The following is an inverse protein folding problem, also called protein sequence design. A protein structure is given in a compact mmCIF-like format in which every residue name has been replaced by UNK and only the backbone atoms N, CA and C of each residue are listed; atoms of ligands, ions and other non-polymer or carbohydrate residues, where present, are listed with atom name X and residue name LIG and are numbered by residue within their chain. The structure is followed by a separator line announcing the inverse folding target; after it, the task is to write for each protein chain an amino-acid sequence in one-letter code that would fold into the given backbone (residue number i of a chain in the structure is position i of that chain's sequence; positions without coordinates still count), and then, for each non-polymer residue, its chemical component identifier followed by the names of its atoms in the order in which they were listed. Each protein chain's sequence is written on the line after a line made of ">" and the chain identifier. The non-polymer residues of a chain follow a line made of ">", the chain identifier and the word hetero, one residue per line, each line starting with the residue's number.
data_IF_326298781578
#
_entry.id   IF_326298781578
#
_cell.length_a   1.000
_cell.length_b   1.000
_cell.length_c   1.000
_cell.angle_alpha   90.00
_cell.angle_beta   90.00
_cell.angle_gamma   90.00
#
_symmetry.space_group_name_H-M   'P 1'
#
loop_
_entity.id
_entity.type
_entity.pdbx_description
1 polymer ?
#
# COMPACT_ATOMS: atom_id res chain seq x y z
N UNK A 1 -8.25 8.47 -12.08
CA UNK A 1 -6.90 7.62 -11.94
C UNK A 1 -7.46 6.76 -10.69
N UNK A 2 -7.22 5.37 -10.86
CA UNK A 2 -7.30 4.71 -9.16
C UNK A 2 -5.63 4.79 -8.60
N UNK A 3 -4.70 4.83 -7.27
CA UNK A 3 -4.10 4.65 -6.49
C UNK A 3 -3.22 3.15 -7.34
N UNK A 4 -4.04 2.02 -7.62
CA UNK A 4 -3.10 1.04 -8.03
C UNK A 4 -2.35 1.40 -9.16
N UNK A 5 -2.70 2.05 -10.18
CA UNK A 5 -2.73 1.76 -11.16
C UNK A 5 -1.15 3.14 -11.34
N UNK A 6 -0.59 3.77 -9.77
CA UNK A 6 0.46 4.42 -9.82
C UNK A 6 1.24 3.19 -9.44
N UNK A 7 0.87 2.33 -8.25
CA UNK A 7 1.74 1.36 -8.00
C UNK A 7 2.03 -0.03 -9.57
N UNK A 8 1.00 0.05 -10.38
CA UNK A 8 1.29 -0.66 -11.57
C UNK A 8 2.65 -0.07 -12.52
N UNK A 9 2.15 1.20 -12.47
CA UNK A 9 2.93 2.02 -13.22
C UNK A 9 4.67 1.99 -12.74
N UNK A 10 4.51 1.92 -11.50
CA UNK A 10 6.12 2.20 -11.29
C UNK A 10 6.93 0.46 -11.03
N UNK A 11 5.97 -0.19 -10.87
CA UNK A 11 6.59 -1.65 -11.24
C UNK A 11 6.48 -1.79 -12.59
N UNK A 12 6.03 -1.43 -13.64
CA UNK A 12 6.30 -1.81 -14.82
C UNK A 12 7.60 -1.10 -15.44
N UNK A 13 8.10 0.09 -15.09
CA UNK A 13 9.51 0.83 -15.29
C UNK A 13 10.57 0.59 -14.22
N UNK A 14 10.45 -0.75 -13.85
CA UNK A 14 11.61 -1.90 -13.10
C UNK A 14 11.88 -1.00 -11.88
N UNK A 15 11.62 0.44 -11.48
CA UNK A 15 11.78 1.00 -10.21
C UNK A 15 11.49 0.59 -8.99
N UNK A 16 10.36 -0.69 -8.84
CA UNK A 16 10.41 -0.99 -7.63
C UNK A 16 10.79 -2.42 -7.60
N UNK A 17 11.08 -3.10 -8.51
CA UNK A 17 11.73 -4.29 -8.74
C UNK A 17 13.65 -4.81 -8.83
N UNK A 18 14.06 -3.78 -8.74
CA UNK A 18 15.71 -3.67 -9.00
C UNK A 18 16.46 -3.19 -7.63
N UNK A 19 15.69 -3.46 -6.47
CA UNK A 19 16.71 -3.49 -4.91
C UNK A 19 17.62 -2.65 -4.28
N UNK A 20 17.53 -1.52 -5.23
CA UNK A 20 18.68 -0.46 -5.04
C UNK A 20 17.95 0.51 -4.78
N UNK A 21 17.06 1.39 -5.44
CA UNK A 21 16.26 2.48 -5.40
C UNK A 21 14.74 2.00 -5.34
N UNK A 22 14.82 1.06 -4.70
CA UNK A 22 12.89 0.54 -4.88
C UNK A 22 12.44 1.77 -4.28
N UNK A 23 11.37 2.55 -5.38
CA UNK A 23 10.81 4.44 -5.10
C UNK A 23 10.63 4.00 -3.84
N UNK A 24 11.03 5.12 -3.14
CA UNK A 24 11.46 5.72 -1.67
C UNK A 24 9.79 6.17 -1.29
N UNK A 25 9.53 6.05 -0.20
CA UNK A 25 7.87 5.78 0.13
C UNK A 25 7.53 7.49 0.35
N UNK A 26 8.53 8.79 0.36
CA UNK A 26 8.53 9.88 -0.23
C UNK A 26 8.13 10.23 -1.60
N UNK A 27 8.62 9.69 -2.68
CA UNK A 27 8.73 9.94 -3.92
C UNK A 27 7.43 9.31 -4.26
N UNK A 28 7.10 8.09 -3.90
CA UNK A 28 5.55 7.81 -4.15
C UNK A 28 4.65 8.97 -3.69
N UNK A 29 4.64 9.39 -2.68
CA UNK A 29 4.16 10.42 -1.70
C UNK A 29 3.81 11.75 -2.86
N UNK A 30 5.28 12.45 -3.30
CA UNK A 30 5.33 13.27 -4.40
C UNK A 30 4.92 13.32 -5.29
N UNK A 31 4.53 12.02 -5.91
CA UNK A 31 3.94 11.57 -7.33
C UNK A 31 2.78 11.79 -7.18
N UNK A 32 2.36 11.18 -6.28
CA UNK A 32 0.44 11.11 -5.66
C UNK A 32 0.13 12.67 -5.49
N UNK A 33 1.11 13.39 -5.35
CA UNK A 33 0.53 14.64 -4.94
C UNK A 33 1.07 16.01 -6.46
N UNK A 34 1.82 15.47 -7.05
CA UNK A 34 2.14 15.90 -8.81
C UNK A 34 0.85 15.49 -9.49
N UNK A 35 0.36 14.25 -9.47
CA UNK A 35 -1.04 13.84 -9.99
C UNK A 35 -1.81 14.56 -9.73
N UNK A 36 -2.37 15.21 -8.72
CA UNK A 36 -3.34 16.30 -7.96
C UNK A 36 -3.86 15.86 -6.67
N UNK A 37 -3.53 14.76 -6.13
CA UNK A 37 -3.88 14.69 -4.84
C UNK A 37 -3.25 15.53 -3.32
N UNK A 38 -4.13 16.45 -3.10
CA UNK A 38 -2.90 17.61 -2.46
C UNK A 38 -3.32 17.41 -0.98
N UNK A 39 -3.68 15.75 -0.26
CA UNK A 39 -3.83 15.70 0.93
C UNK A 39 -3.23 14.11 0.66
N UNK A 40 -1.72 13.92 0.78
CA UNK A 40 -1.14 12.35 1.05
C UNK A 40 -0.70 12.95 2.45
N UNK A 41 -0.79 11.90 3.58
CA UNK A 41 -0.20 11.67 4.81
C UNK A 41 0.71 10.74 4.82
N UNK A 42 2.43 10.71 5.67
CA UNK A 42 3.20 9.44 4.89
C UNK A 42 3.47 9.03 6.64
N UNK A 43 3.59 7.91 6.61
CA UNK A 43 3.71 7.35 8.62
C UNK A 43 4.49 6.01 8.25
N UNK A 44 6.13 6.38 8.58
CA UNK A 44 7.10 5.36 8.75
C UNK A 44 7.02 4.21 10.10
N UNK A 45 7.21 3.09 9.92
CA UNK A 45 7.17 1.88 10.50
C UNK A 45 5.78 2.54 11.64
N UNK A 46 4.53 1.94 11.04
CA UNK A 46 3.62 2.29 11.87
C UNK A 46 2.91 0.82 12.66
N UNK A 47 2.77 1.15 13.97
CA UNK A 47 2.19 -0.25 14.52
C UNK A 47 1.38 -0.80 13.79
N UNK A 48 1.52 -2.20 13.53
CA UNK A 48 0.93 -3.54 12.90
C UNK A 48 -0.73 -3.45 13.17
N UNK A 49 -0.63 -3.53 14.31
CA UNK A 49 -2.28 -3.66 15.02
C UNK A 49 -3.22 -2.49 15.00
N UNK A 50 -2.78 -1.21 14.68
CA UNK A 50 -3.44 -0.29 13.95
C UNK A 50 -3.04 0.30 12.39
N UNK A 51 -2.79 -0.71 11.96
CA UNK A 51 -2.82 -0.58 10.25
C UNK A 51 -4.47 -0.28 9.74
N UNK A 52 -5.63 -1.01 10.18
CA UNK A 52 -6.77 -0.77 9.82
C UNK A 52 -7.51 0.59 10.57
N UNK A 53 -6.47 1.31 11.35
CA UNK A 53 -7.22 2.61 11.48
C UNK A 53 -6.95 3.98 10.65
N UNK A 54 -5.90 3.70 10.13
CA UNK A 54 -5.40 4.22 8.92
C UNK A 54 -6.21 4.01 7.86
N UNK A 55 -5.95 2.52 7.07
CA UNK A 55 -7.32 2.60 6.01
C UNK A 55 -8.62 2.81 5.85
N UNK A 56 -9.32 3.09 7.62
CA UNK A 56 -10.04 3.48 7.94
C UNK A 56 -10.67 4.57 7.57
N UNK A 57 -9.74 5.42 7.82
CA UNK A 57 -9.63 7.14 7.72
C UNK A 57 -9.15 7.66 6.11
N UNK A 58 -8.73 7.13 5.19
CA UNK A 58 -7.99 7.37 4.41
C UNK A 58 -8.90 7.12 3.16
N UNK A 59 -9.01 7.69 2.00
CA UNK A 59 -10.28 7.32 0.78
C UNK A 59 -8.83 5.68 -0.37
N UNK A 60 -7.80 5.88 0.10
CA UNK A 60 -6.98 4.80 -0.42
C UNK A 60 -5.43 5.32 0.60
N UNK A 61 -5.19 3.71 1.11
CA UNK A 61 -3.56 3.65 1.52
C UNK A 61 -2.37 2.61 0.56
N UNK A 62 -1.35 3.17 0.76
CA UNK A 62 -0.69 2.46 -0.37
C UNK A 62 0.32 1.58 1.32
N UNK A 63 0.81 0.92 1.16
CA UNK A 63 1.32 0.22 2.33
C UNK A 63 2.76 -0.93 1.73
N UNK A 64 3.62 -0.35 2.25
CA UNK A 64 4.70 -1.12 2.66
C UNK A 64 5.52 -1.81 3.29
N UNK A 65 5.96 -3.23 2.97
CA UNK A 65 5.57 -4.31 4.26
C UNK A 65 6.78 -5.04 3.34
N UNK A 66 7.73 -5.19 3.83
CA UNK A 66 8.98 -6.22 4.00
C UNK A 66 8.64 -8.16 4.31
N UNK A 67 8.84 -9.02 3.89
CA UNK A 67 9.03 -10.46 4.03
C UNK A 67 9.55 -11.28 4.03
N UNK A 68 10.04 -12.94 4.08
CA UNK A 68 11.11 -13.26 4.21
C UNK A 68 12.16 -12.74 2.77
N UNK A 69 11.07 -12.51 1.20
CA UNK A 69 11.82 -12.75 0.28
C UNK A 69 12.07 -11.07 -0.43
N UNK A 70 11.81 -10.38 0.15
CA UNK A 70 11.73 -8.84 -0.19
C UNK A 70 10.88 -7.71 0.63
N UNK A 71 10.80 -6.59 -0.37
CA UNK A 71 10.05 -5.45 0.15
C UNK A 71 8.91 -5.67 -0.98
N UNK A 72 7.80 -5.31 -0.60
CA UNK A 72 6.50 -4.91 -1.42
C UNK A 72 5.65 -3.42 -1.14
N UNK A 73 5.06 -2.78 -2.12
CA UNK A 73 3.94 -2.38 -1.89
C UNK A 73 2.62 -2.96 -2.76
N UNK A 74 1.48 -2.80 -1.65
CA UNK A 74 -0.11 -2.64 -2.25
C UNK A 74 -0.86 -1.80 -1.74
N UNK A 75 -1.71 -1.43 -2.89
CA UNK A 75 -2.69 -0.39 -2.44
C UNK A 75 -4.13 -1.17 -1.70
N UNK A 76 -4.77 -0.27 -0.89
CA UNK A 76 -5.52 -1.09 -0.24
C UNK A 76 -6.41 0.47 0.70
N UNK A 77 -7.59 -0.30 0.08
CA UNK A 77 -9.08 0.59 0.53
C UNK A 77 -10.16 0.00 1.75
N UNK A 78 -10.72 0.22 2.59
CA UNK A 78 -12.16 0.36 3.17
C UNK A 78 -13.29 -0.28 2.19
N UNK A 79 -13.94 -1.33 1.99
CA UNK A 79 -14.80 -1.49 1.86
C UNK A 79 -16.20 -1.59 2.50
N UNK A 80 -17.09 -0.38 2.84
CA UNK A 80 -17.85 -0.41 3.85
C UNK A 80 -19.06 -1.39 3.55
N UNK A 81 -19.53 -1.72 2.14
CA UNK A 81 -20.31 -2.65 1.25
C UNK A 81 -19.83 -3.98 2.18
N UNK A 82 -18.90 -4.59 2.04
CA UNK A 82 -18.17 -5.91 2.25
C UNK A 82 -17.92 -5.86 3.52
N UNK A 83 -17.91 -4.98 4.19
CA UNK A 83 -16.89 -4.94 5.64
C UNK A 83 -16.03 -5.56 5.58
N UNK A 84 -14.87 -4.70 4.81
CA UNK A 84 -13.74 -5.12 4.85
C UNK A 84 -12.37 -4.59 4.02
N UNK A 85 -11.36 -5.04 3.85
CA UNK A 85 -10.52 -4.57 3.08
C UNK A 85 -9.98 -4.57 1.67
N UNK A 86 -9.98 -4.38 0.69
CA UNK A 86 -10.11 -4.75 -0.45
C UNK A 86 -8.39 -4.34 -0.97
N UNK A 87 -7.48 -5.24 -0.91
CA UNK A 87 -6.15 -5.33 -1.53
C UNK A 87 -6.21 -5.22 -2.81
N UNK A 88 -4.99 -4.37 -3.29
CA UNK A 88 -4.63 -4.76 -5.17
C UNK A 88 -2.99 -5.05 -5.16
N UNK A 89 -2.84 -5.42 -6.02
CA UNK A 89 -1.41 -5.74 -6.67
C UNK A 89 -0.13 -6.47 -5.39
N UNK A 90 -0.96 -7.85 -4.92
CA UNK A 90 -0.46 -8.19 -3.76
C UNK A 90 0.80 -9.17 -4.44
N UNK A 91 1.16 -8.97 -5.82
CA UNK A 91 1.83 -9.71 -6.06
C UNK A 91 2.55 -9.16 -7.76
N UNK A 92 3.70 -9.33 -8.17
CA UNK A 92 4.16 -9.19 -9.96
C UNK A 92 3.31 -8.95 -10.79
N UNK A 93 2.58 -7.92 -11.06
CA UNK A 93 1.96 -7.86 -12.29
C UNK A 93 0.15 -8.35 -12.16
N UNK A 94 0.21 -8.59 -10.94
CA UNK A 94 -1.03 -9.19 -10.33
C UNK A 94 -2.20 -8.02 -10.21
N UNK A 95 -2.89 -7.76 -10.96
CA UNK A 95 -4.03 -6.40 -11.13
C UNK A 95 -5.61 -7.47 -9.98
N UNK A 96 -5.28 -8.58 -9.41
CA UNK A 96 -6.73 -9.12 -8.85
C UNK A 96 -6.47 -8.44 -7.79
N UNK A 97 -8.14 -8.58 -7.18
CA UNK A 97 -8.53 -7.81 -5.88
C UNK A 97 -8.56 -8.93 -5.13
N UNK A 98 -7.93 -8.79 -3.76
CA UNK A 98 -8.42 -9.76 -2.74
C UNK A 98 -9.01 -9.04 -1.36
N UNK A 99 -9.99 -9.69 -0.94
CA UNK A 99 -10.52 -9.26 -0.15
C UNK A 99 -9.96 -9.58 1.16
N UNK A 100 -10.06 -9.34 2.56
CA UNK A 100 -9.61 -9.65 4.08
C UNK A 100 -10.22 -8.59 4.83
N UNK A 101 -11.31 -9.51 6.09
CA UNK A 101 -11.91 -9.33 7.05
C UNK A 101 -11.11 -8.23 7.71
N UNK A 102 -9.74 -8.35 8.10
CA UNK A 102 -8.96 -7.60 8.73
C UNK A 102 -7.53 -7.86 8.23
N UNK A 103 -6.84 -6.33 7.85
CA UNK A 103 -5.42 -6.64 7.61
C UNK A 103 -4.79 -6.55 8.89
N UNK A 104 -4.48 -5.73 9.78
CA UNK A 104 -3.90 -6.20 11.18
C UNK A 104 -3.29 -7.59 11.05
N UNK A 105 -4.97 -8.81 11.35
CA UNK A 105 -4.88 -10.02 11.61
C UNK A 105 -3.78 -10.57 10.28
N UNK A 106 -4.14 -10.32 8.93
CA UNK A 106 -3.41 -11.10 7.62
C UNK A 106 -2.04 -11.04 7.99
N UNK A 107 -1.54 -9.56 8.20
CA UNK A 107 -0.23 -8.91 8.13
C UNK A 107 0.61 -10.04 9.49
N UNK A 108 -0.13 -9.77 10.79
CA UNK A 108 0.49 -10.51 12.11
C UNK A 108 0.55 -12.35 11.52
N UNK A 109 -0.59 -13.09 11.05
CA UNK A 109 -0.20 -14.05 10.62
C UNK A 109 0.65 -14.32 9.47
N UNK A 110 1.03 -13.64 8.54
CA UNK A 110 2.25 -13.79 7.67
C UNK A 110 3.43 -12.95 7.93
N UNK A 111 3.37 -12.90 9.28
CA UNK A 111 4.81 -12.17 9.81
C UNK A 111 5.50 -11.14 9.02
N UNK A 112 4.94 -10.33 8.59
CA UNK A 112 4.92 -9.07 7.57
C UNK A 112 5.24 -7.66 8.54
N UNK A 113 6.48 -7.06 8.27
CA UNK A 113 7.31 -6.03 8.62
C UNK A 113 6.27 -4.46 7.63
N UNK A 114 5.92 -3.95 8.67
CA UNK A 114 5.15 -2.81 7.94
C UNK A 114 6.84 -1.82 8.30
N UNK A 115 7.25 -1.05 7.07
CA UNK A 115 7.92 0.03 6.72
C UNK A 115 7.01 1.56 6.31
N UNK A 116 5.94 1.74 5.43
CA UNK A 116 5.52 2.95 5.33
C UNK A 116 3.81 2.43 5.34
N UNK A 117 3.12 3.33 5.54
CA UNK A 117 1.81 3.84 5.06
C UNK A 117 1.96 5.16 3.96
N UNK A 118 1.40 5.12 2.78
CA UNK A 118 1.24 7.04 1.91
C UNK A 118 -0.34 6.78 1.86
N UNK A 119 -1.11 7.43 3.19
CA UNK A 119 -2.54 7.79 2.82
C UNK A 119 -2.71 8.51 1.81
N UNK A 120 -3.99 8.67 1.39
CA UNK A 120 -4.65 9.26 0.23
C UNK A 120 -5.80 9.67 0.89
N UNK A 121 -6.17 11.18 1.10
CA UNK A 121 -7.69 11.70 1.56
C UNK A 121 -8.36 11.71 0.07
#
# INVERSE_FOLDING_TARGET
>A
MQPYNIISYFELWGCILNGTFGVLPDAIADYIRHVGYNRVDEYYFPNINDINIYVNQYRSVIIYYAHSSGCHYISVRYDSGRRGYVVYNHFDEDTSERYYKSLSTHFIESSYTLIALICVK
#
